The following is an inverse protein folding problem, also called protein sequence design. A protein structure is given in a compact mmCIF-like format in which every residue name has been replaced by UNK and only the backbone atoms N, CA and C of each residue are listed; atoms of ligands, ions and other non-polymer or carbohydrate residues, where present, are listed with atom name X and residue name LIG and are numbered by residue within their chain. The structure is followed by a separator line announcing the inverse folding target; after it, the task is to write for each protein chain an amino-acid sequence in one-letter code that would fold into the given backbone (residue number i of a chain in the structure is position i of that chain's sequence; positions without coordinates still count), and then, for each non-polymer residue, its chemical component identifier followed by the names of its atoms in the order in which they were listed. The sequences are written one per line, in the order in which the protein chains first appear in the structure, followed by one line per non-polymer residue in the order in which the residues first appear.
data_IF_808105376631
#
_entry.id   IF_808105376631
#
_cell.length_a   1.000
_cell.length_b   1.000
_cell.length_c   1.000
_cell.angle_alpha   90.00
_cell.angle_beta   90.00
_cell.angle_gamma   90.00
#
_symmetry.space_group_name_H-M   'P 1'
#
loop_
_entity.id
_entity.type
_entity.pdbx_description
1 polymer ?
#
# COMPACT_ATOMS: atom_id res chain seq x y z
N UNK A 1 -7.04 -25.34 -25.92
CA UNK A 1 -7.17 -25.69 -24.93
C UNK A 1 -5.76 -26.07 -24.09
N UNK A 2 -4.52 -25.37 -23.77
CA UNK A 2 -3.40 -25.92 -23.50
C UNK A 2 -2.62 -24.61 -22.49
N UNK A 3 -2.84 -23.53 -22.28
CA UNK A 3 -2.43 -22.71 -21.60
C UNK A 3 -2.81 -22.34 -19.95
N UNK A 4 -3.41 -22.76 -19.36
CA UNK A 4 -3.41 -22.37 -18.00
C UNK A 4 -2.55 -23.50 -17.15
N UNK A 5 -2.48 -24.83 -17.08
CA UNK A 5 -1.80 -25.53 -16.41
C UNK A 5 -0.46 -25.49 -16.18
N UNK A 6 0.19 -24.58 -17.08
CA UNK A 6 1.64 -24.00 -17.17
C UNK A 6 1.93 -22.55 -16.03
N UNK A 7 0.81 -21.94 -15.72
CA UNK A 7 0.75 -20.92 -14.70
C UNK A 7 1.05 -20.90 -13.60
N UNK A 8 0.14 -22.21 -12.92
CA UNK A 8 0.06 -22.16 -11.64
C UNK A 8 1.45 -23.30 -11.32
N UNK A 9 1.96 -24.01 -11.90
CA UNK A 9 3.02 -24.56 -11.68
C UNK A 9 4.45 -23.96 -12.05
N UNK A 10 4.04 -22.91 -12.62
CA UNK A 10 5.05 -21.97 -12.53
C UNK A 10 5.19 -20.85 -11.44
N UNK A 11 3.85 -20.39 -11.14
CA UNK A 11 3.93 -19.75 -9.88
C UNK A 11 3.87 -20.57 -8.71
N UNK A 12 3.85 -21.43 -8.24
CA UNK A 12 4.55 -22.24 -7.30
C UNK A 12 6.29 -22.88 -7.35
N UNK A 13 6.42 -22.82 -8.42
CA UNK A 13 7.59 -23.10 -9.23
C UNK A 13 8.27 -21.62 -8.50
N UNK A 14 8.08 -20.57 -8.68
CA UNK A 14 8.51 -19.01 -8.89
C UNK A 14 8.63 -18.88 -7.28
N UNK A 15 7.58 -19.68 -6.25
CA UNK A 15 7.71 -19.62 -4.99
C UNK A 15 8.67 -20.48 -4.20
N UNK A 16 9.09 -21.75 -4.95
CA UNK A 16 10.16 -22.32 -4.72
C UNK A 16 11.52 -22.10 -5.27
N UNK A 17 11.19 -21.43 -6.40
CA UNK A 17 12.68 -20.54 -7.02
C UNK A 17 12.94 -19.19 -6.27
N UNK A 18 12.05 -18.53 -5.83
CA UNK A 18 12.25 -17.23 -4.62
C UNK A 18 13.20 -17.98 -2.96
N UNK A 19 12.85 -19.02 -2.78
CA UNK A 19 13.53 -19.80 -1.77
C UNK A 19 14.78 -20.40 -1.76
N UNK A 20 15.65 -20.62 -3.08
CA UNK A 20 16.32 -20.70 -3.56
C UNK A 20 17.55 -19.69 -2.93
N UNK A 21 17.51 -18.62 -2.84
CA UNK A 21 18.32 -17.36 -2.10
C UNK A 21 18.37 -17.21 -1.25
N UNK A 22 18.24 -17.69 -0.12
CA UNK A 22 18.40 -17.69 1.13
C UNK A 22 19.22 -19.71 1.54
N UNK A 23 20.55 -19.30 2.10
CA UNK A 23 21.20 -20.63 2.09
C UNK A 23 20.91 -20.98 3.24
N UNK A 24 19.89 -22.04 2.91
CA UNK A 24 20.28 -23.78 3.48
C UNK A 24 19.42 -24.77 3.30
N UNK A 25 19.86 -25.58 2.14
CA UNK A 25 19.38 -26.59 0.99
C UNK A 25 18.42 -27.65 2.06
N UNK A 26 17.20 -27.80 2.21
CA UNK A 26 16.59 -28.84 1.98
C UNK A 26 15.99 -29.29 1.25
N UNK A 27 16.08 -30.58 0.69
CA UNK A 27 15.83 -31.40 -0.82
C UNK A 27 14.29 -31.42 -0.15
N UNK A 28 13.47 -30.71 -1.28
CA UNK A 28 11.96 -30.81 -1.37
C UNK A 28 12.00 -32.20 -2.53
N UNK A 29 10.83 -32.74 -1.55
CA UNK A 29 10.26 -34.01 -2.77
C UNK A 29 10.35 -34.01 -3.70
N UNK A 30 11.09 -34.76 -4.70
CA UNK A 30 11.25 -34.62 -6.06
C UNK A 30 9.36 -34.43 -7.10
N UNK A 31 8.45 -34.96 -6.21
CA UNK A 31 7.01 -34.94 -6.65
C UNK A 31 6.54 -33.55 -6.06
N UNK A 32 6.50 -32.75 -6.59
CA UNK A 32 4.92 -31.76 -6.18
C UNK A 32 3.49 -32.24 -6.53
N UNK A 33 2.65 -32.34 -5.71
CA UNK A 33 1.65 -33.23 -5.43
C UNK A 33 0.67 -31.89 -6.26
N UNK A 34 -0.54 -32.26 -6.93
CA UNK A 34 -1.13 -31.46 -8.12
C UNK A 34 -2.04 -31.14 -6.79
N UNK A 35 -1.99 -29.53 -6.77
CA UNK A 35 -2.68 -28.16 -5.60
C UNK A 35 -4.09 -28.26 -6.08
N UNK A 36 -5.39 -28.47 -5.49
CA UNK A 36 -6.73 -29.19 -5.72
C UNK A 36 -7.28 -27.20 -5.98
N UNK A 37 -6.70 -26.59 -6.71
CA UNK A 37 -7.04 -24.99 -7.19
C UNK A 37 -7.60 -25.60 -8.76
N UNK A 38 -8.30 -24.44 -9.25
CA UNK A 38 -9.03 -23.90 -10.48
C UNK A 38 -9.19 -22.85 -11.07
N UNK A 39 -9.19 -22.65 -12.33
CA UNK A 39 -9.52 -21.55 -12.57
C UNK A 39 -8.92 -20.03 -11.39
N UNK A 40 -7.70 -20.45 -11.25
CA UNK A 40 -6.88 -19.14 -10.69
C UNK A 40 -6.80 -18.10 -11.51
N UNK A 41 -7.03 -16.81 -10.98
CA UNK A 41 -7.20 -15.82 -12.14
C UNK A 41 -5.81 -14.55 -11.57
N UNK A 42 -6.05 -14.72 -10.47
CA UNK A 42 -4.38 -14.36 -9.38
C UNK A 42 -3.79 -14.93 -8.22
N UNK A 43 -3.17 -14.71 -7.57
CA UNK A 43 -2.79 -15.52 -6.66
C UNK A 43 -1.30 -14.63 -5.87
N UNK A 44 -1.68 -14.43 -4.92
CA UNK A 44 -0.60 -13.29 -4.18
C UNK A 44 -0.15 -14.29 -2.55
N UNK A 45 1.53 -13.87 -2.26
CA UNK A 45 1.97 -14.43 -1.13
C UNK A 45 1.41 -13.74 -0.14
N UNK A 46 0.86 -14.17 0.93
CA UNK A 46 0.41 -13.74 2.64
C UNK A 46 1.42 -14.23 3.51
N UNK A 47 2.17 -13.75 4.33
CA UNK A 47 2.57 -14.02 5.36
C UNK A 47 2.46 -13.37 6.47
N UNK A 48 1.13 -13.79 6.90
CA UNK A 48 1.05 -13.79 8.01
C UNK A 48 1.65 -14.26 9.31
N UNK A 49 2.67 -13.86 10.32
CA UNK A 49 3.03 -14.45 11.25
C UNK A 49 3.67 -15.51 11.40
N UNK A 50 4.98 -15.65 9.76
CA UNK A 50 5.40 -16.37 9.42
C UNK A 50 4.94 -17.93 8.85
N UNK A 51 3.25 -17.76 8.66
CA UNK A 51 2.99 -18.93 7.84
C UNK A 51 2.78 -18.24 7.22
N UNK A 52 3.44 -19.06 5.44
CA UNK A 52 3.32 -19.07 4.23
C UNK A 52 2.18 -19.14 3.32
N UNK A 53 1.30 -18.62 3.36
CA UNK A 53 -0.40 -19.14 2.67
C UNK A 53 -0.01 -18.62 1.79
N UNK A 54 -1.37 -18.58 0.54
CA UNK A 54 -1.58 -17.43 -0.68
C UNK A 54 -3.03 -16.94 -0.67
N UNK A 55 -2.86 -15.78 -1.08
CA UNK A 55 -4.77 -15.40 -1.35
C UNK A 55 -4.78 -15.26 -2.82
N UNK A 56 -5.45 -16.22 -3.06
CA UNK A 56 -6.02 -16.63 -4.31
C UNK A 56 -7.04 -15.70 -4.88
N UNK A 57 -7.52 -15.08 -5.96
CA UNK A 57 -8.53 -15.13 -6.74
C UNK A 57 -9.21 -16.47 -7.79
N UNK A 58 -9.83 -17.41 -7.44
CA UNK A 58 -10.19 -18.45 -7.73
C UNK A 58 -12.23 -18.36 -8.56
N UNK A 59 -12.13 -17.74 -9.35
CA UNK A 59 -13.45 -17.55 -10.33
C UNK A 59 -14.03 -16.20 -10.00
N UNK A 60 -14.79 -15.98 -9.17
CA UNK A 60 -14.90 -14.67 -8.44
C UNK A 60 -14.88 -14.54 -7.40
N UNK A 61 -14.14 -15.70 -6.57
CA UNK A 61 -14.30 -15.47 -5.19
C UNK A 61 -12.51 -15.78 -4.49
N UNK A 62 -12.52 -14.68 -3.50
CA UNK A 62 -11.00 -14.72 -2.99
C UNK A 62 -11.30 -15.33 -2.16
N UNK A 63 -10.06 -16.02 -1.51
CA UNK A 63 -9.90 -17.32 -0.93
C UNK A 63 -8.45 -17.30 -0.22
N UNK A 64 -8.31 -17.99 1.05
CA UNK A 64 -6.69 -17.99 1.80
C UNK A 64 -6.70 -19.37 1.55
N UNK A 65 -5.49 -19.90 1.03
CA UNK A 65 -5.09 -21.16 1.01
C UNK A 65 -3.62 -21.74 1.56
N UNK A 66 -3.39 -22.38 2.31
CA UNK A 66 -2.14 -23.54 2.87
C UNK A 66 -1.26 -23.92 1.23
N UNK A 67 0.04 -23.83 1.65
CA UNK A 67 0.76 -24.53 0.26
C UNK A 67 0.38 -25.61 -0.25
N UNK A 68 -0.71 -26.19 0.32
CA UNK A 68 -0.96 -27.57 -0.04
C UNK A 68 -2.44 -27.18 -0.81
N UNK A 69 -2.73 -26.10 -1.41
CA UNK A 69 -4.16 -25.49 -1.74
C UNK A 69 -5.49 -26.06 -0.63
N UNK A 70 -5.48 -26.36 0.50
CA UNK A 70 -6.38 -26.33 1.48
C UNK A 70 -6.74 -25.04 1.78
N UNK A 71 -8.10 -24.64 2.04
CA UNK A 71 -8.61 -23.49 1.72
C UNK A 71 -8.38 -23.33 4.14
N UNK A 72 -7.81 -22.06 4.23
CA UNK A 72 -7.44 -21.63 5.42
C UNK A 72 -8.40 -20.79 6.20
N UNK A 73 -8.82 -20.83 7.12
CA UNK A 73 -9.70 -19.51 7.56
C UNK A 73 -8.35 -18.48 7.83
N UNK A 74 -8.88 -17.57 7.56
CA UNK A 74 -7.74 -15.96 8.16
C UNK A 74 -6.99 -16.03 9.71
N UNK A 75 -5.84 -15.67 9.71
CA UNK A 75 -5.67 -16.08 10.92
C UNK A 75 -5.56 -14.77 11.84
N UNK A 76 -5.62 -14.72 13.35
CA UNK A 76 -5.60 -13.45 13.94
C UNK A 76 -4.65 -12.83 13.61
N UNK A 77 -4.47 -11.64 13.72
CA UNK A 77 -3.20 -10.87 13.76
C UNK A 77 -2.14 -11.05 14.71
N UNK A 78 -0.84 -11.34 14.47
CA UNK A 78 -0.36 -11.90 16.18
C UNK A 78 -0.18 -10.39 16.69
N UNK A 79 0.31 -10.21 17.90
CA UNK A 79 0.78 -9.23 18.42
C UNK A 79 2.48 -8.71 17.85
N UNK A 80 2.25 -7.53 17.39
CA UNK A 80 3.08 -6.90 16.91
C UNK A 80 4.36 -7.41 17.17
N UNK A 81 5.48 -8.27 16.32
CA UNK A 81 6.78 -8.15 16.62
C UNK A 81 7.54 -6.87 17.03
N UNK A 82 8.00 -6.86 18.46
CA UNK A 82 8.41 -5.71 18.95
C UNK A 82 10.21 -5.91 18.97
N UNK A 83 10.38 -5.11 17.86
CA UNK A 83 11.75 -4.90 17.47
C UNK A 83 12.32 -3.86 18.56
N UNK A 84 13.18 -4.02 19.75
CA UNK A 84 13.32 -3.45 20.48
C UNK A 84 14.88 -2.93 19.90
N UNK A 85 15.52 -1.73 20.10
CA UNK A 85 16.14 -0.77 19.33
C UNK A 85 15.98 0.50 19.44
N UNK A 86 17.08 1.45 19.66
CA UNK A 86 16.68 3.46 19.01
C UNK A 86 16.37 3.03 17.98
N UNK A 87 15.50 3.32 16.79
CA UNK A 87 14.86 3.58 15.69
C UNK A 87 15.54 5.09 15.09
N UNK A 88 15.65 5.56 14.18
CA UNK A 88 15.54 6.71 13.75
C UNK A 88 14.07 6.99 13.64
N UNK A 89 14.17 8.87 14.17
CA UNK A 89 12.41 9.07 14.28
C UNK A 89 12.39 10.11 13.32
N UNK A 90 11.19 10.53 12.75
CA UNK A 90 11.33 11.45 11.19
C UNK A 90 9.99 12.08 11.85
N UNK A 91 9.88 13.25 12.41
CA UNK A 91 9.05 14.64 12.15
C UNK A 91 8.64 15.36 11.07
N UNK A 92 7.52 16.02 11.11
CA UNK A 92 7.35 16.50 9.96
C UNK A 92 5.75 17.51 10.42
N UNK A 93 6.25 18.70 10.69
CA UNK A 93 5.46 20.01 11.40
C UNK A 93 5.14 20.79 10.23
N UNK A 94 3.72 21.08 9.96
CA UNK A 94 3.44 22.50 9.42
C UNK A 94 3.32 23.48 10.04
N UNK A 95 4.31 24.35 9.91
CA UNK A 95 4.30 25.81 10.77
C UNK A 95 3.34 27.00 10.00
N UNK A 96 2.19 27.20 10.57
CA UNK A 96 1.47 27.71 9.76
C UNK A 96 1.83 29.12 10.00
N UNK A 97 2.52 29.47 11.17
CA UNK A 97 2.97 30.97 11.62
C UNK A 97 3.74 31.43 10.49
N UNK A 98 4.94 30.80 10.33
CA UNK A 98 6.01 30.73 9.17
C UNK A 98 5.47 30.54 7.80
N UNK A 99 4.30 29.88 7.62
CA UNK A 99 4.09 29.78 6.07
C UNK A 99 5.21 28.52 5.86
N UNK A 100 5.41 27.24 6.85
CA UNK A 100 6.37 26.32 6.28
C UNK A 100 5.98 25.31 6.78
N UNK A 101 6.74 24.08 6.24
CA UNK A 101 6.78 22.84 6.59
C UNK A 101 8.55 22.78 7.43
N UNK A 102 8.24 21.81 8.84
CA UNK A 102 9.61 21.71 8.85
C UNK A 102 9.83 20.19 9.03
N UNK A 103 10.95 19.67 9.07
CA UNK A 103 11.03 18.29 9.00
C UNK A 103 12.47 18.31 9.92
N UNK A 104 12.60 17.34 10.83
CA UNK A 104 12.97 16.81 11.59
C UNK A 104 13.58 15.00 11.78
N UNK A 105 14.41 14.95 11.61
CA UNK A 105 15.57 13.49 11.73
C UNK A 105 15.99 13.27 13.29
N UNK A 106 16.26 12.51 14.09
CA UNK A 106 16.96 11.94 15.28
C UNK A 106 17.36 10.59 14.94
N UNK A 107 18.32 10.76 15.12
CA UNK A 107 19.84 9.21 15.00
C UNK A 107 20.09 9.16 16.74
N UNK A 108 19.87 8.39 17.24
CA UNK A 108 19.86 8.39 18.67
C UNK A 108 21.22 7.27 19.05
N UNK A 109 21.21 6.73 17.94
CA UNK A 109 22.85 5.40 18.09
C UNK A 109 24.00 5.64 17.84
N UNK A 110 23.96 6.87 16.83
CA UNK A 110 25.50 7.56 16.69
C UNK A 110 26.11 8.97 16.80
N UNK A 111 25.38 9.28 17.86
CA UNK A 111 25.88 10.70 18.20
C UNK A 111 25.11 11.80 17.66
N UNK A 112 25.09 13.67 18.06
CA UNK A 112 24.08 14.30 18.12
C UNK A 112 24.38 14.59 15.97
N UNK A 113 23.50 13.90 15.42
CA UNK A 113 23.22 14.06 14.30
C UNK A 113 21.78 14.57 13.93
N UNK A 114 21.22 15.51 14.80
CA UNK A 114 19.96 15.94 14.68
C UNK A 114 19.32 16.61 13.09
N UNK A 115 19.34 16.42 12.41
CA UNK A 115 18.84 17.08 11.30
C UNK A 115 17.46 17.95 11.34
N UNK A 116 17.93 19.78 10.98
CA UNK A 116 16.16 20.25 10.30
C UNK A 116 16.19 20.98 9.62
N UNK A 117 15.44 20.46 8.45
CA UNK A 117 15.14 21.56 7.19
C UNK A 117 13.79 22.10 6.67
N UNK A 118 13.94 22.32 6.30
CA UNK A 118 12.28 23.44 5.66
C UNK A 118 12.18 23.54 4.50
N UNK A 119 11.10 23.95 3.88
CA UNK A 119 10.85 24.17 3.17
C UNK A 119 9.20 25.54 2.69
N UNK A 120 8.87 26.08 2.02
CA UNK A 120 7.96 27.19 1.99
C UNK A 120 6.67 26.37 1.39
N UNK A 121 5.83 26.67 2.11
CA UNK A 121 4.21 26.37 1.69
C UNK A 121 3.98 27.41 0.23
N UNK A 122 4.55 28.60 -0.23
CA UNK A 122 4.37 29.62 -1.12
C UNK A 122 3.30 28.84 -2.43
N UNK A 123 3.97 27.87 -2.71
CA UNK A 123 3.76 27.33 -3.60
C UNK A 123 2.66 26.32 -4.29
N UNK A 124 1.73 26.47 -2.79
CA UNK A 124 0.36 25.97 -2.61
C UNK A 124 -0.29 26.78 -2.66
N UNK A 125 -1.39 27.04 -3.80
CA UNK A 125 -2.49 27.79 -3.61
C UNK A 125 -3.71 26.89 -2.83
N UNK A 126 -3.96 26.38 -1.77
CA UNK A 126 -4.63 26.08 -0.75
C UNK A 126 -5.75 26.95 0.35
N UNK A 127 -6.13 26.69 0.68
CA UNK A 127 -7.08 27.37 2.12
C UNK A 127 -6.83 26.15 3.20
N UNK A 128 -6.46 25.09 2.95
CA UNK A 128 -6.08 24.49 4.28
C UNK A 128 -5.04 22.52 3.72
N UNK A 129 -3.99 22.95 4.87
CA UNK A 129 -3.53 22.05 4.53
C UNK A 129 -3.27 21.47 5.94
N UNK A 130 -3.47 19.99 5.59
CA UNK A 130 -2.97 19.19 7.33
C UNK A 130 -2.25 17.83 6.35
N UNK A 131 -1.37 16.85 7.48
CA UNK A 131 -0.99 15.43 7.45
C UNK A 131 -2.75 14.72 7.15
N UNK A 132 -1.75 13.35 6.37
CA UNK A 132 -3.39 12.63 6.21
C UNK A 132 -3.89 12.43 7.40
N UNK A 133 -3.50 11.83 8.52
CA UNK A 133 -3.67 11.48 9.95
C UNK A 133 -4.98 13.31 10.66
N UNK A 134 -5.29 13.95 9.64
CA UNK A 134 -5.65 15.58 10.12
C UNK A 134 -5.00 16.39 10.81
N UNK A 135 -3.89 16.45 11.37
CA UNK A 135 -3.19 16.86 12.54
C UNK A 135 -1.82 17.76 11.65
N UNK A 136 -1.23 18.44 12.17
CA UNK A 136 -0.34 19.41 11.71
C UNK A 136 0.89 19.26 12.21
N UNK A 137 0.96 17.88 12.41
CA UNK A 137 2.03 16.49 12.84
C UNK A 137 1.87 15.41 12.28
N UNK A 138 2.74 15.66 12.05
CA UNK A 138 3.08 13.52 11.55
C UNK A 138 4.37 12.95 11.97
N UNK A 139 4.80 12.10 12.56
CA UNK A 139 6.02 11.18 12.95
C UNK A 139 5.91 9.72 12.70
N UNK A 140 7.08 9.39 12.52
CA UNK A 140 7.39 7.92 11.91
C UNK A 140 8.68 7.62 12.30
N UNK A 141 8.89 5.72 12.01
CA UNK A 141 10.07 5.48 12.41
C UNK A 141 10.29 4.65 11.48
N UNK A 142 11.71 4.45 10.90
CA UNK A 142 12.30 3.48 9.88
C UNK A 142 11.64 1.88 9.98
N UNK A 143 10.92 1.60 11.22
CA UNK A 143 10.78 0.40 10.99
C UNK A 143 8.73 0.70 10.40
N UNK A 144 8.39 1.87 10.50
CA UNK A 144 6.90 1.66 10.21
C UNK A 144 6.63 1.66 8.47
N UNK A 145 5.87 0.64 8.52
CA UNK A 145 5.57 0.00 7.15
C UNK A 145 5.93 -1.29 7.10
N UNK A 146 7.13 -1.85 7.50
CA UNK A 146 7.88 -2.81 7.31
C UNK A 146 7.50 -4.37 7.15
N UNK A 147 7.24 -4.85 6.09
CA UNK A 147 6.83 -6.15 6.15
C UNK A 147 4.87 -5.79 5.64
N UNK A 148 4.50 -5.01 5.40
CA UNK A 148 3.10 -4.62 5.03
C UNK A 148 2.87 -4.62 3.77
N UNK A 149 1.48 -4.82 3.31
CA UNK A 149 1.26 -5.33 2.02
C UNK A 149 1.27 -4.13 1.05
N UNK A 150 0.76 -2.55 1.80
CA UNK A 150 1.19 -1.60 1.28
C UNK A 150 1.03 -0.34 2.38
N UNK A 151 1.78 0.68 2.04
CA UNK A 151 2.05 1.60 3.06
C UNK A 151 1.90 3.12 2.11
N UNK A 152 1.00 4.05 2.45
CA UNK A 152 0.59 5.20 2.77
C UNK A 152 1.66 6.71 3.27
N UNK A 153 2.44 6.95 2.44
CA UNK A 153 3.69 7.75 3.54
C UNK A 153 3.07 8.50 4.60
N UNK A 154 3.21 8.39 5.32
CA UNK A 154 3.01 9.53 6.59
C UNK A 154 3.46 10.74 6.55
N UNK A 155 4.56 11.43 5.42
CA UNK A 155 4.47 12.95 5.10
C UNK A 155 3.83 12.86 3.64
N UNK A 156 2.90 12.51 3.68
CA UNK A 156 1.89 12.89 2.73
C UNK A 156 0.92 14.32 3.59
N UNK A 157 0.39 15.17 2.30
CA UNK A 157 -0.43 16.40 2.71
C UNK A 157 -1.62 16.30 1.92
N UNK A 158 -2.96 16.65 2.31
CA UNK A 158 -3.89 16.86 2.14
C UNK A 158 -4.04 17.89 1.78
N UNK A 159 -4.50 18.75 0.89
CA UNK A 159 -4.39 19.92 0.73
C UNK A 159 -5.96 20.25 -0.10
N UNK A 160 -6.63 21.04 0.34
CA UNK A 160 -7.94 21.48 0.36
C UNK A 160 -8.09 23.11 -0.47
N UNK A 161 -9.18 23.26 -1.30
CA UNK A 161 -9.00 24.32 -2.15
C UNK A 161 -10.68 24.58 -2.53
N UNK A 162 -11.60 25.10 -1.69
CA UNK A 162 -12.79 25.56 -1.91
C UNK A 162 -13.21 23.90 -1.76
N UNK A 163 -14.54 23.45 -2.37
CA UNK A 163 -14.68 21.93 -2.37
C UNK A 163 -14.08 20.94 -2.76
N UNK A 164 -12.63 21.36 -3.08
CA UNK A 164 -12.06 20.13 -3.61
C UNK A 164 -10.50 19.54 -2.98
N UNK A 165 -10.10 18.89 -3.22
CA UNK A 165 -9.05 17.97 -2.32
C UNK A 165 -7.69 17.83 -3.51
N UNK A 166 -6.82 17.64 -3.14
CA UNK A 166 -5.32 17.29 -4.10
C UNK A 166 -4.68 16.95 -2.77
N UNK A 167 -3.46 16.12 -3.44
CA UNK A 167 -2.53 15.93 -2.81
C UNK A 167 -0.58 16.03 -2.88
N UNK A 168 -0.33 16.50 -1.39
CA UNK A 168 0.96 16.54 -2.03
C UNK A 168 1.97 15.59 -1.60
N UNK A 169 3.35 15.38 -1.41
CA UNK A 169 4.33 14.78 -0.84
C UNK A 169 5.39 15.21 -0.56
N UNK A 170 6.43 15.41 0.64
CA UNK A 170 7.55 15.99 0.94
C UNK A 170 8.91 15.14 0.09
N UNK A 171 9.27 15.88 -0.88
CA UNK A 171 10.55 15.55 -1.76
C UNK A 171 11.75 15.63 -0.74
N UNK A 172 12.57 14.43 -1.15
CA UNK A 172 13.75 14.67 -0.09
C UNK A 172 14.77 14.47 -1.29
N UNK A 173 15.08 15.77 -2.09
CA UNK A 173 16.29 15.91 -2.90
C UNK A 173 17.70 15.82 -2.79
N UNK A 174 18.27 15.80 -3.33
CA UNK A 174 20.16 16.11 -3.33
C UNK A 174 20.26 17.19 -2.12
N UNK A 175 21.24 17.53 -1.90
CA UNK A 175 21.80 17.92 -1.15
C UNK A 175 20.93 18.60 0.52
N UNK A 176 20.50 17.84 1.15
CA UNK A 176 19.81 18.18 2.32
C UNK A 176 18.79 19.34 1.92
N UNK A 177 17.94 19.03 0.85
CA UNK A 177 16.95 19.30 0.82
C UNK A 177 15.74 19.07 0.77
N UNK A 178 14.73 19.94 1.32
CA UNK A 178 13.18 19.44 1.16
C UNK A 178 12.54 20.56 0.01
N UNK A 179 11.35 19.89 -0.65
CA UNK A 179 10.36 20.60 -1.64
C UNK A 179 8.81 19.80 -1.34
N UNK A 180 8.07 20.88 -1.77
CA UNK A 180 6.80 20.17 -1.92
C UNK A 180 6.37 19.75 -3.59
N UNK A 181 5.93 18.56 -3.66
CA UNK A 181 6.28 18.13 -4.47
C UNK A 181 4.15 17.35 -5.15
N UNK A 182 3.42 18.22 -5.68
CA UNK A 182 2.12 18.08 -6.03
C UNK A 182 1.66 16.17 -6.63
N UNK A 183 1.29 15.50 -6.04
CA UNK A 183 1.14 14.30 -6.29
C UNK A 183 -0.21 14.22 -7.10
N UNK A 184 -1.08 14.46 -6.45
CA UNK A 184 -2.20 15.11 -6.73
C UNK A 184 -3.23 16.11 -6.97
N UNK A 185 -3.78 16.74 -8.12
CA UNK A 185 -4.27 17.93 -8.22
C UNK A 185 -5.49 18.32 -7.36
N UNK A 186 -5.55 19.70 -7.15
CA UNK A 186 -6.95 19.61 -6.10
C UNK A 186 -7.96 20.10 -7.37
N UNK A 187 -8.84 18.76 -7.69
CA UNK A 187 -10.12 18.35 -8.88
C UNK A 187 -10.83 17.17 -8.03
N UNK A 188 -10.25 16.61 -7.17
CA UNK A 188 -11.11 15.51 -6.34
C UNK A 188 -12.23 16.46 -5.53
N UNK A 189 -13.61 15.55 -5.45
CA UNK A 189 -14.37 15.24 -4.81
C UNK A 189 -14.16 15.27 -3.18
N UNK A 190 -13.00 13.94 -3.46
CA UNK A 190 -13.06 13.53 -1.79
C UNK A 190 -11.47 12.78 -2.36
N UNK A 191 -10.80 12.52 -1.12
CA UNK A 191 -9.85 12.14 -0.27
C UNK A 191 -9.79 11.29 0.83
N UNK A 192 -10.20 10.24 0.94
CA UNK A 192 -10.43 9.25 1.80
C UNK A 192 -9.37 8.28 2.45
N UNK A 193 -8.98 8.78 3.26
CA UNK A 193 -7.77 8.11 4.22
C UNK A 193 -8.28 7.07 5.45
N UNK A 194 -7.91 6.11 5.73
CA UNK A 194 -8.62 5.14 6.76
C UNK A 194 -7.01 4.61 7.65
N UNK A 195 -5.98 4.51 7.22
CA UNK A 195 -4.82 4.06 8.16
C UNK A 195 -3.56 3.93 6.72
N UNK A 196 -2.50 4.14 7.41
CA UNK A 196 -1.55 3.73 6.67
C UNK A 196 -1.10 2.74 5.81
N UNK A 197 -2.03 1.69 5.53
CA UNK A 197 -2.10 0.20 5.53
C UNK A 197 -2.98 0.23 4.24
N UNK A 198 -3.53 0.89 4.25
CA UNK A 198 -4.70 0.97 3.23
C UNK A 198 -4.41 2.36 1.37
N UNK A 199 -4.54 1.59 0.80
CA UNK A 199 -4.49 2.96 -0.27
C UNK A 199 -5.64 3.73 -0.18
N UNK A 200 -5.39 5.49 -0.56
CA UNK A 200 -6.68 6.47 -0.50
C UNK A 200 -7.98 6.11 -1.31
N UNK A 201 -9.08 6.13 -0.69
CA UNK A 201 -9.78 6.40 -2.02
C UNK A 201 -10.26 7.25 -2.54
N UNK A 202 -10.01 7.68 -3.72
CA UNK A 202 -10.51 9.12 -4.60
C UNK A 202 -11.86 8.98 -4.87
N UNK A 203 -12.36 10.41 -4.83
CA UNK A 203 -13.85 10.16 -5.52
C UNK A 203 -13.40 11.41 -6.45
N UNK A 204 -13.94 11.67 -7.74
CA UNK A 204 -14.49 12.50 -8.76
C UNK A 204 -15.55 12.22 -9.36
N UNK A 205 -16.43 13.29 -10.20
CA UNK A 205 -17.50 13.33 -10.54
C UNK A 205 -18.73 11.99 -10.55
N UNK A 206 -18.25 11.95 -9.27
CA UNK A 206 -19.71 10.34 -8.71
C UNK A 206 -19.09 8.85 -8.83
N UNK A 207 -17.48 9.11 -9.58
CA UNK A 207 -16.93 7.79 -9.57
C UNK A 207 -15.73 7.77 -9.04
N UNK A 208 -15.21 6.56 -8.33
CA UNK A 208 -14.32 6.38 -7.59
C UNK A 208 -13.05 5.69 -8.54
N UNK A 209 -11.96 5.68 -6.84
CA UNK A 209 -10.50 4.53 -7.76
C UNK A 209 -9.63 4.28 -6.19
N UNK A 210 -9.01 3.69 -6.31
CA UNK A 210 -8.02 3.38 -5.24
C UNK A 210 -6.79 4.41 -5.67
N UNK A 211 -5.59 5.00 -5.10
CA UNK A 211 -4.66 5.57 -5.30
C UNK A 211 -3.39 4.61 -5.41
N UNK A 212 -3.29 3.89 -6.55
CA UNK A 212 -2.15 3.19 -6.70
C UNK A 212 -0.93 3.14 -7.62
N UNK A 213 -1.12 4.78 -7.59
CA UNK A 213 -0.14 5.46 -9.39
C UNK A 213 -1.28 6.45 -10.02
N UNK A 214 -1.12 6.56 -10.94
CA UNK A 214 -1.78 7.66 -11.90
C UNK A 214 -3.05 7.00 -12.33
N UNK A 215 -4.32 6.01 -11.44
CA UNK A 215 -5.24 6.14 -11.56
C UNK A 215 -6.49 6.86 -11.61
N UNK A 216 -7.44 6.99 -12.89
CA UNK A 216 -8.65 7.91 -13.08
C UNK A 216 -9.65 7.15 -12.38
N UNK A 217 -10.44 7.94 -11.80
CA UNK A 217 -11.54 7.42 -11.20
C UNK A 217 -12.73 6.92 -12.09
N UNK A 218 -13.12 5.39 -11.85
CA UNK A 218 -13.91 5.23 -13.26
C UNK A 218 -14.88 3.85 -12.55
N UNK A 219 -14.96 3.84 -11.54
CA UNK A 219 -15.73 2.60 -10.65
C UNK A 219 -17.04 3.46 -10.16
N UNK A 220 -18.16 3.07 -10.37
CA UNK A 220 -18.95 3.56 -9.55
C UNK A 220 -18.97 3.17 -8.29
N UNK A 221 -18.74 2.18 -7.99
CA UNK A 221 -18.38 1.55 -6.24
C UNK A 221 -16.88 0.91 -6.60
N UNK A 222 -16.83 1.02 -4.87
CA UNK A 222 -15.57 -0.14 -4.67
C UNK A 222 -15.53 -0.04 -2.85
N UNK A 223 -15.54 -1.72 -2.43
CA UNK A 223 -15.46 -2.03 -1.33
C UNK A 223 -14.40 -2.16 -0.66
N UNK A 224 -14.03 -1.87 0.25
CA UNK A 224 -12.50 -1.83 1.18
C UNK A 224 -11.95 -2.94 0.26
N UNK A 225 -10.52 -2.59 0.80
CA UNK A 225 -9.02 -3.88 0.23
C UNK A 225 -9.55 -4.93 1.76
N UNK A 226 -9.54 -6.49 0.85
CA UNK A 226 -9.19 -7.99 1.54
C UNK A 226 -8.72 -7.71 1.39
N UNK A 227 -7.06 -7.77 1.99
CA UNK A 227 -5.64 -7.72 1.87
C UNK A 227 -5.63 -7.05 0.44
N UNK A 228 -4.87 -7.97 0.04
CA UNK A 228 -4.20 -7.71 -1.89
C UNK A 228 -5.76 -7.35 -2.46
N UNK A 229 -6.76 -7.84 -2.40
CA UNK A 229 -8.23 -7.56 -3.76
C UNK A 229 -9.43 -6.63 -3.28
N UNK A 230 -9.61 -5.70 -3.95
CA UNK A 230 -10.67 -5.12 -3.41
C UNK A 230 -12.05 -5.60 -4.56
N UNK A 231 -12.97 -5.31 -4.27
CA UNK A 231 -13.76 -5.23 -4.95
C UNK A 231 -14.49 -4.25 -5.98
N UNK A 232 -14.81 -3.95 -6.98
CA UNK A 232 -15.42 -2.98 -7.82
C UNK A 232 -16.84 -3.14 -8.44
N UNK A 233 -17.59 -2.29 -9.10
CA UNK A 233 -18.45 -2.18 -9.86
C UNK A 233 -18.54 -1.21 -10.80
N UNK A 234 -18.66 -1.14 -12.53
CA UNK A 234 -18.38 -0.17 -13.34
C UNK A 234 -19.37 0.25 -13.43
N UNK A 235 -19.51 1.41 -13.87
CA UNK A 235 -20.95 1.59 -14.24
C UNK A 235 -21.90 1.39 -15.32
N UNK A 236 -21.29 0.47 -16.15
CA UNK A 236 -22.45 -0.21 -16.82
C UNK A 236 -22.98 -1.41 -15.99
N UNK A 237 -22.39 -1.62 -14.83
CA UNK A 237 -23.09 -2.77 -13.68
C UNK A 237 -21.97 -3.93 -13.64
N UNK A 238 -21.20 -4.30 -14.60
CA UNK A 238 -19.84 -4.86 -14.53
C UNK A 238 -19.43 -5.24 -13.24
N UNK A 239 -18.99 -6.22 -12.54
CA UNK A 239 -18.17 -6.07 -11.51
C UNK A 239 -16.73 -6.98 -11.82
N UNK A 240 -15.92 -6.80 -10.74
CA UNK A 240 -14.72 -7.45 -10.83
C UNK A 240 -13.73 -7.06 -9.51
N UNK A 241 -12.61 -7.54 -9.39
CA UNK A 241 -11.91 -7.37 -8.63
C UNK A 241 -10.34 -6.22 -8.75
N UNK A 242 -10.25 -5.32 -8.20
CA UNK A 242 -9.11 -4.78 -8.31
C UNK A 242 -7.49 -5.52 -7.19
N UNK A 243 -6.64 -5.48 -7.74
CA UNK A 243 -5.46 -5.78 -6.91
C UNK A 243 -4.35 -4.47 -6.41
N UNK A 244 -3.83 -4.74 -5.56
CA UNK A 244 -2.92 -3.74 -5.24
C UNK A 244 -1.71 -2.92 -5.94
N UNK A 245 -1.74 -4.04 -6.90
CA UNK A 245 -0.80 -3.49 -8.46
C UNK A 245 -1.87 -2.74 -9.39
N UNK A 246 -3.12 -2.63 -9.09
CA UNK A 246 -3.88 -2.11 -10.72
C UNK A 246 -4.45 -2.75 -11.10
N UNK A 247 -4.03 -4.29 -11.05
CA UNK A 247 -4.66 -5.08 -11.89
C UNK A 247 -6.15 -5.32 -11.70
N UNK A 248 -6.82 -5.06 -13.03
CA UNK A 248 -8.28 -5.53 -12.95
C UNK A 248 -9.27 -7.05 -13.32
N UNK A 249 -9.68 -7.61 -13.11
CA UNK A 249 -10.92 -9.12 -13.69
C UNK A 249 -11.80 -8.66 -13.04
N UNK A 250 -12.46 -8.81 -14.35
CA UNK A 250 -13.82 -8.76 -14.23
C UNK A 250 -14.37 -10.06 -14.07
N UNK A 251 -15.35 -10.01 -13.25
CA UNK A 251 -16.23 -11.16 -13.08
C UNK A 251 -16.56 -12.25 -14.54
N UNK A 252 -16.40 -13.35 -14.51
CA UNK A 252 -17.17 -14.06 -15.95
C UNK A 252 -18.30 -14.80 -15.48
#
# INVERSE_FOLDING_TARGET
MFVLKTQLTVLLLMCVLFLQGQSNFRKYPSKIKEVPLKNIRAAYQWHPNDQRWLQVLQGNNVLCVDLKGNEVKEPSPKDPVLWCGTLPVFRYCIDKENNQIIYESDHVDFGPNRKILNTTLDNIDAEQIKFLNGEDLSQYEIGDGLGELYHVPKYWILIVKGEKYGLAGIDHGQDDKISLKALLPMVYDSIVFKDYLTPLKLKKNGLYTWYLGDEKPKYKSLSSFDHHFSRFELPDGRKGWIDLNGNEYIDQ
#
